data_IF_477387350587
#
_entry.id   IF_477387350587
#
_cell.length_a   1.000
_cell.length_b   1.000
_cell.length_c   1.000
_cell.angle_alpha   90.00
_cell.angle_beta   90.00
_cell.angle_gamma   90.00
#
_symmetry.space_group_name_H-M   'P 1'
#
loop_
_entity.id
_entity.type
_entity.pdbx_description
1 polymer ?
#
# COMPACT_ATOMS: atom_id res chain seq x y z
N UNK A 1 -25.68 -7.73 -11.12
CA UNK A 1 -25.47 -9.19 -9.92
C UNK A 1 -26.80 -9.16 -9.50
N UNK A 2 -26.64 -11.03 -9.26
CA UNK A 2 -27.81 -11.48 -8.57
C UNK A 2 -27.87 -11.62 -6.78
N UNK A 3 -28.96 -11.00 -6.48
CA UNK A 3 -29.23 -11.15 -5.04
C UNK A 3 -28.84 -12.39 -3.92
N UNK A 4 -27.77 -12.95 -4.35
CA UNK A 4 -27.39 -14.12 -3.32
C UNK A 4 -26.58 -13.29 -2.15
N UNK A 5 -26.39 -14.25 -1.12
CA UNK A 5 -25.95 -13.66 0.47
C UNK A 5 -24.59 -13.35 -0.03
N UNK A 6 -23.58 -13.96 -0.55
CA UNK A 6 -22.43 -13.41 -1.30
C UNK A 6 -22.11 -12.05 -1.87
N UNK A 7 -22.50 -12.29 -3.09
CA UNK A 7 -22.85 -10.79 -3.45
C UNK A 7 -23.27 -9.52 -2.49
N UNK A 8 -24.53 -10.06 -1.32
CA UNK A 8 -24.90 -8.76 -0.41
C UNK A 8 -23.09 -8.53 -0.07
N UNK A 9 -23.17 -9.20 0.85
CA UNK A 9 -22.06 -9.39 1.94
C UNK A 9 -20.88 -8.68 0.78
N UNK A 10 -20.55 -9.07 -0.27
CA UNK A 10 -19.64 -8.21 -1.19
C UNK A 10 -19.85 -6.57 -1.54
N UNK A 11 -21.21 -6.23 -1.42
CA UNK A 11 -21.37 -5.02 -2.21
C UNK A 11 -21.06 -4.36 -0.13
N UNK A 12 -21.56 -4.77 0.69
CA UNK A 12 -21.76 -4.53 2.37
C UNK A 12 -20.04 -4.09 2.71
N UNK A 13 -19.22 -5.16 1.95
CA UNK A 13 -17.56 -5.28 2.79
C UNK A 13 -17.23 -3.73 1.88
N UNK A 14 -17.68 -3.65 0.40
CA UNK A 14 -16.98 -2.52 -0.59
C UNK A 14 -17.98 -1.30 0.02
N UNK A 15 -18.46 -0.83 0.49
CA UNK A 15 -19.52 0.35 1.57
C UNK A 15 -18.26 0.71 2.21
N UNK A 16 -17.70 -0.38 3.55
CA UNK A 16 -17.27 -0.36 4.40
C UNK A 16 -15.79 0.05 3.59
N UNK A 17 -15.29 -0.33 2.92
CA UNK A 17 -13.80 -0.10 2.53
C UNK A 17 -14.01 1.06 1.45
N UNK A 18 -14.88 1.76 1.10
CA UNK A 18 -15.02 3.08 0.28
C UNK A 18 -15.52 4.17 1.42
N UNK A 19 -15.79 3.36 2.80
CA UNK A 19 -16.26 5.21 3.54
C UNK A 19 -14.54 4.81 4.74
N UNK A 20 -13.80 3.70 4.72
CA UNK A 20 -12.72 3.87 5.06
C UNK A 20 -11.86 4.71 4.58
N UNK A 21 -11.72 4.39 3.23
CA UNK A 21 -10.71 5.32 2.51
C UNK A 21 -10.95 6.87 2.06
N UNK A 22 -12.54 6.83 1.96
CA UNK A 22 -12.93 8.24 2.56
C UNK A 22 -12.31 9.24 3.21
N UNK A 23 -12.13 8.16 4.63
CA UNK A 23 -12.49 9.23 6.10
C UNK A 23 -10.67 9.38 6.18
N UNK A 24 -9.58 8.25 5.30
CA UNK A 24 -8.60 8.63 5.15
C UNK A 24 -8.09 10.34 4.40
N UNK A 25 -8.78 9.56 3.36
CA UNK A 25 -8.43 11.40 2.11
C UNK A 25 -8.98 12.37 2.76
N UNK A 26 -10.49 12.69 3.70
CA UNK A 26 -10.56 13.57 4.59
C UNK A 26 -9.47 13.99 5.38
N UNK A 27 -9.43 13.05 6.34
CA UNK A 27 -7.82 13.70 7.11
C UNK A 27 -6.86 14.26 6.36
N UNK A 28 -6.47 13.51 5.86
CA UNK A 28 -5.00 13.90 4.67
C UNK A 28 -5.70 14.93 4.37
N UNK A 29 -6.59 15.68 3.46
CA UNK A 29 -6.84 16.77 3.26
C UNK A 29 -7.03 17.81 4.47
N UNK A 30 -7.16 17.85 5.67
CA UNK A 30 -7.63 18.54 6.43
C UNK A 30 -6.00 18.86 6.80
N UNK A 31 -5.26 17.58 7.63
CA UNK A 31 -3.57 17.76 7.21
C UNK A 31 -3.23 18.80 6.43
N UNK A 32 -3.32 18.68 5.11
CA UNK A 32 -3.04 19.34 4.36
C UNK A 32 -3.14 20.74 4.16
N UNK A 33 -4.18 20.81 4.24
CA UNK A 33 -5.22 22.74 4.55
C UNK A 33 -3.94 23.75 6.05
N UNK A 34 -3.78 22.88 7.03
CA UNK A 34 -3.41 23.04 8.16
C UNK A 34 -1.62 23.39 7.83
N UNK A 35 -1.16 22.45 6.59
CA UNK A 35 0.59 22.87 6.23
C UNK A 35 1.26 21.63 7.69
N UNK A 36 0.68 20.56 7.47
CA UNK A 36 1.03 20.14 8.69
C UNK A 36 1.04 18.30 8.05
N UNK A 37 0.89 18.25 7.06
CA UNK A 37 0.91 17.24 6.09
C UNK A 37 2.33 16.72 6.10
N UNK A 38 2.60 15.79 5.96
CA UNK A 38 3.98 15.24 5.26
C UNK A 38 3.19 14.37 4.02
N UNK A 39 3.21 15.03 3.04
CA UNK A 39 3.18 14.57 1.59
C UNK A 39 4.21 13.61 1.14
N UNK A 40 4.85 12.58 2.23
CA UNK A 40 5.95 11.96 1.33
C UNK A 40 5.43 10.24 1.07
N UNK A 41 3.98 10.36 1.01
CA UNK A 41 3.38 9.00 0.66
C UNK A 41 2.92 9.02 -0.74
N UNK A 42 2.33 7.84 -1.54
CA UNK A 42 1.12 7.85 -2.60
C UNK A 42 0.25 8.96 -2.33
N UNK A 43 -0.71 9.00 -1.44
CA UNK A 43 -1.79 9.63 -1.45
C UNK A 43 -1.64 11.43 -1.39
N UNK A 44 -0.17 11.37 -0.33
CA UNK A 44 0.13 12.79 -0.42
C UNK A 44 0.75 13.78 -1.65
N UNK A 45 0.99 12.57 -2.06
CA UNK A 45 1.96 13.23 -3.47
C UNK A 45 0.72 13.50 -4.41
N UNK A 46 -0.32 12.27 -4.28
CA UNK A 46 -1.08 12.37 -5.49
C UNK A 46 -2.17 12.84 -5.24
N UNK A 47 -2.70 13.91 -4.24
CA UNK A 47 -3.17 15.09 -4.12
C UNK A 47 -2.48 16.27 -3.91
N UNK A 48 -0.93 16.36 -3.77
CA UNK A 48 0.04 17.84 -3.98
C UNK A 48 -0.38 17.76 -5.83
N UNK A 49 0.05 16.85 -6.44
CA UNK A 49 -0.13 16.74 -7.92
C UNK A 49 -1.41 16.79 -8.34
N UNK A 50 -2.43 16.58 -8.44
CA UNK A 50 -3.32 17.04 -8.29
C UNK A 50 -3.79 18.35 -8.12
N UNK A 51 -3.66 18.99 -6.94
CA UNK A 51 -3.65 20.25 -6.46
C UNK A 51 -3.04 21.47 -7.89
N UNK A 52 -1.44 20.67 -7.82
CA UNK A 52 -0.80 21.37 -8.67
C UNK A 52 -1.53 21.51 -10.14
N UNK A 53 -1.96 20.79 -10.45
CA UNK A 53 -2.81 21.21 -11.90
C UNK A 53 -3.87 21.97 -11.67
N UNK A 54 -4.62 21.47 -11.16
CA UNK A 54 -5.68 23.17 -10.59
C UNK A 54 -4.90 24.09 -11.04
N UNK A 55 -4.37 24.43 -10.29
CA UNK A 55 -3.60 25.91 -10.07
C UNK A 55 -3.29 26.17 -11.10
N UNK A 56 -2.68 25.21 -12.31
CA UNK A 56 -1.93 25.90 -13.16
C UNK A 56 -3.32 25.80 -14.43
N UNK A 57 -4.39 25.85 -14.56
CA UNK A 57 -5.53 25.78 -15.13
C UNK A 57 -5.47 24.63 -15.82
N UNK A 58 -5.40 23.21 -15.79
CA UNK A 58 -5.26 22.04 -16.25
C UNK A 58 -6.65 21.43 -15.60
N UNK A 59 -7.21 20.04 -16.15
CA UNK A 59 -8.00 19.29 -15.25
C UNK A 59 -7.39 18.18 -15.07
N UNK A 60 -7.38 19.02 -13.60
CA UNK A 60 -7.65 18.06 -12.02
C UNK A 60 -8.59 16.46 -11.92
N UNK A 61 -7.85 15.82 -11.28
CA UNK A 61 -8.91 14.60 -11.11
C UNK A 61 -10.20 15.08 -9.57
N UNK A 62 -11.61 14.61 -10.27
CA UNK A 62 -12.23 14.93 -8.90
C UNK A 62 -11.95 13.84 -7.62
N UNK A 63 -13.00 14.22 -6.24
CA UNK A 63 -12.47 13.81 -5.51
C UNK A 63 -12.91 12.11 -5.49
N UNK A 64 -13.59 11.66 -5.94
CA UNK A 64 -14.19 10.62 -6.95
C UNK A 64 -13.38 9.34 -7.37
N UNK A 65 -12.89 10.15 -8.51
CA UNK A 65 -11.40 9.52 -9.33
C UNK A 65 -10.12 9.63 -8.49
N UNK A 66 -9.62 10.83 -7.70
CA UNK A 66 -8.54 10.36 -6.24
C UNK A 66 -8.79 9.03 -5.77
N UNK A 67 -10.31 8.85 -4.96
CA UNK A 67 -10.69 7.78 -4.19
C UNK A 67 -10.56 6.69 -5.20
N UNK A 68 -11.03 6.23 -6.38
CA UNK A 68 -11.29 5.13 -7.05
C UNK A 68 -9.49 4.82 -7.63
N UNK A 69 -8.72 5.79 -7.80
CA UNK A 69 -6.94 5.34 -8.40
C UNK A 69 -6.54 4.90 -6.51
N UNK A 70 -6.78 5.43 -5.94
CA UNK A 70 -6.37 5.66 -4.77
C UNK A 70 -6.76 3.83 -4.07
N UNK A 71 -7.97 3.69 -4.77
CA UNK A 71 -8.27 2.29 -3.97
C UNK A 71 -7.73 1.02 -4.87
N UNK A 72 -7.77 1.38 -6.16
CA UNK A 72 -7.02 0.75 -7.03
C UNK A 72 -5.78 0.36 -6.55
N UNK A 73 -4.72 1.34 -6.29
CA UNK A 73 -3.10 1.16 -5.72
C UNK A 73 -3.37 0.27 -4.55
N UNK A 74 -3.85 0.39 -3.75
CA UNK A 74 -4.03 -0.03 -2.65
C UNK A 74 -4.36 -1.51 -2.51
N UNK A 75 -5.21 -2.09 -3.10
CA UNK A 75 -5.74 -3.36 -3.52
C UNK A 75 -4.59 -4.10 -4.00
N UNK A 76 -4.76 -3.89 -5.34
CA UNK A 76 -3.37 -4.26 -6.02
C UNK A 76 -2.09 -4.67 -5.40
N UNK A 77 -2.12 -3.53 -4.71
CA UNK A 77 -0.39 -4.00 -4.04
C UNK A 77 -0.41 -5.46 -2.64
N UNK A 78 -1.99 -4.65 -2.23
CA UNK A 78 -1.86 -5.50 -0.62
C UNK A 78 -2.19 -7.07 -1.46
N UNK A 79 -3.42 -7.62 -2.17
CA UNK A 79 -3.49 -8.45 -2.11
C UNK A 79 -2.42 -9.67 -2.59
N UNK A 80 -1.66 -8.89 -3.60
CA UNK A 80 -0.31 -9.63 -4.52
C UNK A 80 0.52 -9.94 -3.76
N UNK A 81 1.03 -9.15 -2.91
CA UNK A 81 2.22 -9.13 -1.92
C UNK A 81 1.54 -9.80 -0.51
N UNK A 82 0.04 -9.70 -0.09
CA UNK A 82 -0.12 -10.96 0.96
C UNK A 82 0.04 -12.25 0.73
N UNK A 83 -0.12 -12.81 -0.80
CA UNK A 83 -0.40 -14.19 -1.04
C UNK A 83 1.52 -14.08 -1.21
N UNK A 84 2.04 -13.69 -1.92
CA UNK A 84 3.27 -13.45 -2.05
C UNK A 84 4.37 -14.11 -0.61
N UNK A 85 3.66 -13.18 0.64
CA UNK A 85 4.45 -13.51 1.56
C UNK A 85 3.83 -14.75 2.44
N UNK A 86 2.82 -15.06 2.06
CA UNK A 86 1.95 -16.16 2.61
C UNK A 86 3.11 -17.22 1.75
N UNK A 87 2.66 -17.49 0.71
CA UNK A 87 3.73 -18.49 0.25
C UNK A 87 5.11 -18.88 0.12
N UNK A 88 5.76 -17.82 0.28
CA UNK A 88 6.90 -17.54 0.89
C UNK A 88 7.36 -17.86 2.38
N UNK A 89 6.49 -18.03 3.48
CA UNK A 89 6.44 -18.64 4.50
C UNK A 89 6.15 -20.07 4.71
N UNK A 90 5.41 -20.29 3.84
CA UNK A 90 4.96 -21.85 3.78
C UNK A 90 6.63 -22.34 2.84
N UNK A 91 7.01 -22.22 2.15
CA UNK A 91 8.28 -22.51 1.40
C UNK A 91 9.43 -22.39 2.57
N UNK A 92 9.43 -21.39 3.17
CA UNK A 92 10.67 -21.38 4.34
C UNK A 92 10.29 -22.14 5.64
N UNK A 93 9.11 -22.72 5.93
CA UNK A 93 9.16 -23.65 6.61
C UNK A 93 9.12 -25.01 6.86
N UNK A 94 8.35 -25.44 5.27
CA UNK A 94 8.88 -26.44 4.56
C UNK A 94 10.31 -26.91 4.26
N UNK A 95 11.31 -26.05 4.23
CA UNK A 95 12.59 -26.14 3.77
C UNK A 95 13.35 -25.75 4.74
N UNK A 96 13.77 -25.95 6.13
CA UNK A 96 14.78 -25.10 6.95
C UNK A 96 15.98 -24.75 6.41
N UNK A 97 16.53 -25.58 5.24
CA UNK A 97 17.75 -25.44 4.83
C UNK A 97 17.41 -24.09 4.15
N UNK A 98 16.55 -23.09 3.25
CA UNK A 98 16.84 -21.98 3.02
C UNK A 98 16.54 -21.26 3.36
N UNK A 99 15.89 -21.43 4.60
CA UNK A 99 15.37 -20.44 5.65
C UNK A 99 16.64 -20.23 6.69
N UNK A 100 17.80 -21.09 6.88
CA UNK A 100 18.84 -20.84 7.75
C UNK A 100 20.00 -20.17 7.01
N UNK A 101 19.40 -20.68 5.41
CA UNK A 101 20.83 -19.36 4.18
C UNK A 101 20.38 -18.39 4.61
N UNK A 102 19.17 -18.11 3.86
CA UNK A 102 18.54 -16.75 4.13
C UNK A 102 18.66 -16.00 5.20
N UNK A 103 18.76 -16.28 6.34
CA UNK A 103 18.85 -15.71 7.80
C UNK A 103 20.22 -15.69 8.14
N UNK A 104 21.37 -16.81 7.82
CA UNK A 104 22.38 -15.86 7.72
C UNK A 104 22.83 -14.94 6.61
N UNK A 105 22.49 -15.22 5.60
CA UNK A 105 23.11 -13.76 4.55
C UNK A 105 22.52 -12.82 4.99
N UNK A 106 21.27 -12.45 5.53
CA UNK A 106 20.83 -11.10 6.45
C UNK A 106 21.38 -11.33 7.61
N UNK A 107 22.27 -11.69 8.67
CA UNK A 107 23.12 -11.58 9.76
C UNK A 107 24.68 -11.29 8.93
N UNK A 108 25.14 -11.56 8.17
CA UNK A 108 26.40 -11.55 6.84
C UNK A 108 26.37 -10.26 6.80
N UNK A 109 25.05 -9.29 5.94
CA UNK A 109 25.09 -8.12 5.38
C UNK A 109 24.81 -7.06 6.57
N UNK A 110 23.58 -7.65 7.02
CA UNK A 110 23.04 -6.44 8.08
C UNK A 110 23.61 -6.48 9.55
N UNK A 111 24.20 -7.44 9.88
CA UNK A 111 24.64 -8.05 11.00
C UNK A 111 23.33 -7.94 11.95
N UNK A 112 23.41 -7.20 13.74
CA UNK A 112 22.62 -7.17 14.56
C UNK A 112 21.44 -5.86 13.81
N UNK A 113 22.07 -4.99 13.17
CA UNK A 113 21.51 -3.90 12.76
C UNK A 113 19.94 -4.50 12.10
N UNK A 114 18.99 -3.19 12.01
CA UNK A 114 18.02 -3.64 11.05
C UNK A 114 18.19 -3.34 9.79
N UNK A 115 17.77 -4.03 8.76
CA UNK A 115 17.97 -4.14 7.50
C UNK A 115 17.57 -2.40 7.03
N UNK A 116 18.18 -2.26 6.09
CA UNK A 116 18.14 -0.76 5.28
C UNK A 116 17.97 -1.20 3.19
N UNK A 117 17.43 -0.26 3.08
CA UNK A 117 17.26 0.16 1.66
C UNK A 117 18.65 -0.46 0.59
N UNK A 118 19.71 0.33 1.29
CA UNK A 118 20.84 -0.10 0.90
C UNK A 118 21.17 -1.60 0.43
N UNK A 119 20.90 -1.76 2.00
CA UNK A 119 21.52 -3.14 2.66
C UNK A 119 20.80 -4.55 1.23
N UNK A 120 19.58 -4.13 0.84
CA UNK A 120 18.77 -5.02 -0.28
C UNK A 120 19.87 -5.29 -1.23
N UNK A 121 20.73 -4.50 -2.15
CA UNK A 121 21.38 -4.78 -2.94
C UNK A 121 22.23 -5.59 -3.15
N UNK A 122 22.69 -6.29 -1.52
CA UNK A 122 23.61 -7.08 -1.20
C UNK A 122 23.64 -8.51 -0.80
N UNK A 123 21.30 -8.57 -0.44
CA UNK A 123 20.83 -9.87 -0.49
C UNK A 123 20.48 -10.46 -1.49
N UNK A 124 21.75 -11.54 -1.89
CA UNK A 124 21.68 -12.34 -3.15
C UNK A 124 21.18 -13.63 -3.03
N UNK A 125 20.59 -14.66 -1.87
CA UNK A 125 20.24 -15.65 -1.81
C UNK A 125 18.53 -16.44 -1.67
#
# INVERSE_FOLDING_TARGET
FLPTKENKRQKELNRKIISLLKNIIEKREKEMQLGIAKNDDLLGILLESNKNHLDHGDKGMTREEVLEEFQLFYLAGQETTSVLLTWTMVMLSMYPSWQTRAREEVLQVCGKNVPSFDSLSHLKT
#
